data_IF_863723984081
#
_entry.id   IF_863723984081
#
_cell.length_a   1.000
_cell.length_b   1.000
_cell.length_c   1.000
_cell.angle_alpha   90.00
_cell.angle_beta   90.00
_cell.angle_gamma   90.00
#
_symmetry.space_group_name_H-M   'P 1'
#
loop_
_entity.id
_entity.type
_entity.pdbx_description
1 polymer ?
#
# COMPACT_ATOMS: atom_id res chain seq x y z
N UNK A 1 25.35 -11.23 12.64
CA UNK A 1 25.34 -9.64 11.73
C UNK A 1 24.69 -8.59 12.13
N UNK A 2 25.01 -7.78 12.78
CA UNK A 2 24.19 -6.55 12.98
C UNK A 2 23.76 -5.43 12.09
N UNK A 3 22.90 -4.76 11.22
CA UNK A 3 22.71 -4.08 10.44
C UNK A 3 21.48 -3.42 10.69
N UNK A 4 21.48 -1.57 10.34
CA UNK A 4 20.77 -0.53 10.13
C UNK A 4 20.13 -0.98 8.76
N UNK A 5 18.86 -0.93 9.01
CA UNK A 5 17.56 -0.82 8.29
C UNK A 5 16.37 0.37 8.68
N UNK A 6 16.08 0.63 7.67
CA UNK A 6 14.51 1.42 7.66
C UNK A 6 13.45 0.86 7.13
N UNK A 7 12.68 0.50 7.90
CA UNK A 7 11.39 -0.67 7.58
C UNK A 7 10.11 -0.11 7.84
N UNK A 8 9.10 -0.75 7.07
CA UNK A 8 7.43 -0.30 6.95
C UNK A 8 6.73 -1.84 7.74
N UNK A 9 6.00 -1.08 9.19
CA UNK A 9 5.48 -2.34 10.00
C UNK A 9 4.07 -2.53 9.00
N UNK A 10 4.02 -3.80 8.66
CA UNK A 10 3.22 -4.66 7.69
C UNK A 10 1.87 -4.63 8.66
N UNK A 11 2.28 -6.09 9.37
CA UNK A 11 1.66 -7.18 10.56
C UNK A 11 1.71 -7.35 11.87
N UNK A 12 1.28 -7.14 13.16
CA UNK A 12 2.23 -7.91 14.26
C UNK A 12 1.12 -9.23 14.67
N UNK A 13 1.71 -10.00 14.75
CA UNK A 13 1.07 -11.40 15.56
C UNK A 13 1.29 -11.58 16.98
N UNK A 14 0.46 -11.77 17.81
CA UNK A 14 0.71 -12.46 19.21
C UNK A 14 1.61 -14.14 19.07
N UNK A 15 2.85 -14.43 19.20
CA UNK A 15 3.56 -15.21 19.27
C UNK A 15 3.62 -15.72 20.69
N UNK A 16 3.51 -15.22 21.81
CA UNK A 16 3.69 -15.79 23.26
C UNK A 16 2.96 -14.72 23.94
N UNK A 17 3.10 -15.01 25.27
CA UNK A 17 2.42 -14.33 26.49
C UNK A 17 3.27 -12.73 26.13
N UNK A 18 4.66 -12.97 26.05
CA UNK A 18 5.79 -12.22 26.30
C UNK A 18 6.17 -11.97 24.95
N UNK A 19 5.59 -12.10 23.87
CA UNK A 19 6.65 -11.85 22.20
C UNK A 19 5.57 -11.84 21.15
N UNK A 20 5.50 -10.80 20.65
CA UNK A 20 5.08 -10.41 19.13
C UNK A 20 6.02 -11.12 17.97
N UNK A 21 5.59 -11.45 16.65
CA UNK A 21 6.06 -11.04 15.81
C UNK A 21 5.68 -10.01 14.70
N UNK A 22 6.52 -9.59 14.46
CA UNK A 22 6.38 -8.72 13.29
C UNK A 22 6.79 -8.70 12.05
N UNK A 23 6.23 -9.12 10.89
CA UNK A 23 6.03 -8.76 9.83
C UNK A 23 6.41 -7.10 9.18
N UNK A 24 7.44 -6.89 8.20
CA UNK A 24 7.92 -5.69 8.09
C UNK A 24 8.71 -5.91 6.71
N UNK A 25 8.20 -4.55 5.60
CA UNK A 25 9.15 -4.88 5.03
C UNK A 25 10.45 -3.51 5.40
N UNK A 26 11.39 -4.06 4.42
CA UNK A 26 12.47 -2.78 4.71
C UNK A 26 13.14 -2.53 3.55
N UNK A 27 14.29 -1.58 3.39
CA UNK A 27 14.81 -0.79 2.45
C UNK A 27 16.07 -1.63 2.25
N UNK A 28 16.56 -1.95 2.73
CA UNK A 28 17.57 -2.64 2.77
C UNK A 28 17.94 -3.91 2.68
N UNK A 29 17.00 -5.08 3.27
CA UNK A 29 16.77 -6.64 3.21
C UNK A 29 15.19 -7.01 2.73
N UNK A 30 14.13 -5.89 2.19
CA UNK A 30 13.19 -6.48 2.15
C UNK A 30 12.25 -6.95 2.93
N UNK A 31 11.49 -8.12 2.73
CA UNK A 31 10.38 -8.45 3.38
C UNK A 31 11.55 -9.16 4.31
N UNK A 32 10.72 -9.26 6.19
CA UNK A 32 11.34 -9.70 6.97
C UNK A 32 10.18 -10.16 8.58
N UNK A 33 10.66 -10.55 9.36
CA UNK A 33 10.08 -10.96 10.32
C UNK A 33 11.06 -10.72 11.45
N UNK A 34 10.68 -9.64 12.26
CA UNK A 34 11.24 -9.23 13.29
C UNK A 34 10.25 -9.87 14.91
N UNK A 35 11.53 -10.76 16.31
CA UNK A 35 10.74 -11.50 16.94
C UNK A 35 10.91 -9.91 18.36
N UNK A 36 9.94 -9.09 18.56
CA UNK A 36 9.12 -8.17 20.07
C UNK A 36 9.18 -8.76 21.01
N UNK A 37 10.16 -8.37 21.82
CA UNK A 37 9.79 -8.72 23.74
C UNK A 37 8.40 -7.80 24.22
N UNK A 38 7.38 -8.55 24.77
CA UNK A 38 6.43 -7.50 25.44
C UNK A 38 6.89 -7.53 26.59
N UNK A 39 7.81 -6.34 26.78
CA UNK A 39 7.99 -6.31 28.14
C UNK A 39 7.05 -5.15 28.66
N UNK A 40 6.40 -5.22 30.19
CA UNK A 40 5.80 -4.38 30.69
C UNK A 40 7.12 -2.82 30.71
N UNK A 41 6.08 -1.56 30.54
CA UNK A 41 6.73 -0.29 30.63
C UNK A 41 6.57 0.78 29.59
N UNK A 42 7.22 2.04 30.25
CA UNK A 42 7.46 3.25 29.10
C UNK A 42 7.55 2.70 27.91
N UNK A 43 9.05 1.52 27.42
CA UNK A 43 9.20 1.68 26.33
C UNK A 43 8.40 1.13 25.85
N UNK A 44 7.88 -0.02 26.35
CA UNK A 44 7.26 -0.96 25.63
C UNK A 44 5.79 -0.34 24.84
N UNK A 45 5.27 0.33 25.78
CA UNK A 45 4.47 1.21 25.04
C UNK A 45 4.65 1.82 23.45
N UNK A 46 6.16 2.62 23.93
CA UNK A 46 6.78 3.34 22.66
C UNK A 46 7.20 2.51 21.59
N UNK A 47 7.27 1.06 22.19
CA UNK A 47 7.53 0.13 20.93
C UNK A 47 6.30 -0.26 20.30
N UNK A 48 4.98 -0.38 20.80
CA UNK A 48 3.70 -0.72 20.06
C UNK A 48 3.25 0.64 19.67
N UNK A 49 3.48 1.80 19.58
CA UNK A 49 3.37 2.66 18.91
C UNK A 49 3.71 1.87 16.94
N UNK A 50 5.21 1.35 16.92
CA UNK A 50 6.19 1.44 16.17
C UNK A 50 5.60 0.16 15.34
N UNK A 51 4.86 -0.55 15.99
CA UNK A 51 4.13 -2.04 15.42
C UNK A 51 2.73 -1.83 14.67
N UNK A 52 2.14 -0.58 14.72
CA UNK A 52 0.81 -0.46 14.11
C UNK A 52 1.45 -0.08 12.52
N UNK A 53 0.46 -0.58 12.10
CA UNK A 53 0.05 -0.93 9.96
C UNK A 53 0.72 0.75 9.43
N UNK A 54 2.02 0.25 8.77
CA UNK A 54 2.31 1.68 8.26
C UNK A 54 3.24 2.54 8.93
N UNK A 55 3.52 2.08 10.10
CA UNK A 55 4.73 2.71 11.05
C UNK A 55 5.76 2.53 10.39
N UNK A 56 6.29 3.97 10.48
CA UNK A 56 8.05 3.83 9.58
C UNK A 56 8.60 3.73 10.43
N UNK A 57 9.76 3.16 10.78
CA UNK A 57 10.99 2.99 12.17
C UNK A 57 12.32 2.60 11.27
N UNK A 58 13.83 3.06 12.37
CA UNK A 58 14.88 2.82 11.99
C UNK A 58 14.98 1.73 12.72
N UNK A 59 15.74 0.85 12.92
CA UNK A 59 16.19 -0.07 13.89
C UNK A 59 17.53 -0.69 13.46
N UNK A 60 18.11 -1.63 14.16
CA UNK A 60 19.35 -2.37 14.11
C UNK A 60 18.72 -3.72 14.19
N UNK A 61 18.81 -4.61 13.03
CA UNK A 61 18.30 -6.17 13.15
C UNK A 61 19.24 -7.03 12.88
N UNK A 62 19.86 -7.84 14.08
CA UNK A 62 20.40 -8.98 14.07
C UNK A 62 19.88 -9.97 12.70
N UNK A 63 20.88 -10.21 11.89
CA UNK A 63 20.46 -11.17 10.61
C UNK A 63 21.37 -12.02 11.21
N UNK A 64 20.92 -12.83 10.96
CA UNK A 64 21.32 -14.51 11.03
C UNK A 64 20.98 -15.81 10.34
N UNK A 65 22.19 -16.52 9.40
CA UNK A 65 21.69 -16.98 8.27
C UNK A 65 20.74 -18.47 8.37
N UNK A 66 20.31 -18.55 8.00
CA UNK A 66 19.28 -19.71 8.26
C UNK A 66 17.71 -19.45 9.00
N UNK A 67 17.78 -18.07 9.57
CA UNK A 67 16.58 -18.09 10.82
C UNK A 67 15.70 -16.92 9.43
N UNK A 68 14.52 -17.11 9.86
CA UNK A 68 13.25 -16.30 9.35
C UNK A 68 12.62 -15.12 10.41
N UNK A 69 13.47 -15.36 11.39
CA UNK A 69 12.84 -14.58 12.57
C UNK A 69 14.56 -13.88 13.21
N UNK A 70 14.54 -12.68 12.62
CA UNK A 70 15.67 -11.85 13.49
C UNK A 70 15.04 -11.25 14.62
N UNK A 71 15.75 -11.23 15.23
CA UNK A 71 15.65 -9.82 16.29
C UNK A 71 16.08 -8.71 16.18
N UNK A 72 15.22 -7.18 16.48
CA UNK A 72 15.73 -5.64 16.27
C UNK A 72 15.89 -5.27 17.72
N UNK A 73 16.51 -4.32 17.66
CA UNK A 73 16.92 -2.86 18.82
C UNK A 73 16.78 -2.00 18.25
N UNK A 74 17.08 -1.22 19.11
CA UNK A 74 17.37 0.49 18.81
C UNK A 74 16.22 0.90 18.17
N UNK A 75 15.03 0.62 17.83
CA UNK A 75 13.89 0.96 17.64
C UNK A 75 12.78 2.01 17.58
N UNK A 76 13.43 3.23 16.50
CA UNK A 76 12.74 4.71 16.85
C UNK A 76 12.08 5.12 15.33
N UNK A 77 11.26 5.77 15.63
CA UNK A 77 10.04 6.27 14.60
C UNK A 77 10.87 7.19 13.59
N UNK A 78 11.07 6.62 12.09
CA UNK A 78 11.82 7.54 11.05
C UNK A 78 10.39 8.18 10.46
N UNK A 79 9.14 8.29 10.64
CA UNK A 79 8.10 9.73 10.93
C UNK A 79 7.33 9.71 11.40
N UNK A 80 7.14 10.29 11.99
CA UNK A 80 5.94 11.04 12.96
C UNK A 80 4.77 11.46 12.04
N UNK A 81 3.63 10.43 12.56
CA UNK A 81 2.27 10.24 12.00
C UNK A 81 0.86 10.54 13.01
N UNK A 82 1.31 10.84 13.51
CA UNK A 82 -0.16 10.93 14.73
C UNK A 82 -1.60 10.78 14.54
N UNK A 83 -1.80 11.60 13.58
CA UNK A 83 -2.98 11.78 13.07
C UNK A 83 -3.44 10.22 12.16
N UNK A 84 -2.63 9.43 11.43
CA UNK A 84 -2.68 8.14 11.00
C UNK A 84 -3.21 7.07 12.07
N UNK A 85 -2.36 6.94 13.01
CA UNK A 85 -2.78 6.26 14.66
C UNK A 85 -4.11 6.66 15.37
N UNK A 86 -3.92 8.26 15.06
CA UNK A 86 -5.20 8.59 15.97
C UNK A 86 -6.61 8.94 15.66
N UNK A 87 -6.83 8.52 14.29
CA UNK A 87 -8.05 8.67 13.40
C UNK A 87 -8.23 7.50 12.97
N UNK A 88 -9.42 6.72 13.14
CA UNK A 88 -10.15 5.27 13.22
C UNK A 88 -10.40 5.52 11.84
N UNK A 89 -10.60 6.09 10.61
CA UNK A 89 -11.04 5.74 9.45
C UNK A 89 -9.24 6.05 8.86
N UNK A 90 -8.33 6.93 9.13
CA UNK A 90 -6.75 6.84 8.53
C UNK A 90 -6.44 5.59 8.98
N UNK A 91 -6.33 5.18 10.55
CA UNK A 91 -6.02 3.62 10.71
C UNK A 91 -6.45 2.81 10.11
N UNK A 92 -8.20 2.90 9.59
CA UNK A 92 -8.22 1.69 8.20
C UNK A 92 -7.70 1.74 7.29
N UNK A 93 -7.48 2.93 6.64
CA UNK A 93 -6.53 3.16 5.05
C UNK A 93 -5.35 2.67 5.41
N UNK A 94 -4.56 2.66 6.94
CA UNK A 94 -3.11 2.49 7.09
C UNK A 94 -3.16 0.79 6.92
N UNK A 95 -4.44 0.37 7.36
CA UNK A 95 -4.17 -1.71 7.59
C UNK A 95 -4.55 -1.99 6.25
N UNK A 96 -5.44 -1.27 5.06
CA UNK A 96 -5.45 -1.79 4.19
C UNK A 96 -4.14 -1.73 3.25
N UNK A 97 -3.30 -0.26 3.38
CA UNK A 97 -2.39 -0.37 2.65
C UNK A 97 -1.00 -1.62 3.25
N UNK A 98 -1.19 -1.80 4.06
CA UNK A 98 -0.32 -2.60 5.16
C UNK A 98 -0.15 -3.75 4.71
N UNK A 99 -1.50 -4.42 4.44
CA UNK A 99 -2.55 -5.86 3.71
C UNK A 99 -1.49 -5.75 2.49
N UNK A 100 -2.23 -4.56 1.33
CA UNK A 100 -1.58 -4.70 0.03
C UNK A 100 -0.04 -4.83 -0.17
N UNK A 101 0.85 -4.03 0.82
CA UNK A 101 2.08 -4.27 0.32
C UNK A 101 2.22 -5.19 1.12
N UNK A 102 2.43 -6.19 1.76
CA UNK A 102 2.36 -7.63 2.35
C UNK A 102 2.19 -8.92 1.38
N UNK A 103 1.02 -8.54 0.51
CA UNK A 103 1.14 -9.12 -0.88
C UNK A 103 1.95 -8.61 -1.74
N UNK A 104 2.15 -7.70 -1.86
CA UNK A 104 3.27 -7.72 -3.32
C UNK A 104 4.41 -7.10 -3.70
N UNK A 105 4.74 -6.65 -2.02
CA UNK A 105 6.63 -6.50 -1.44
C UNK A 105 6.56 -8.06 -1.36
N UNK A 106 7.18 -9.05 -2.15
CA UNK A 106 7.70 -10.19 -2.09
C UNK A 106 8.93 -9.70 -1.82
N UNK A 107 9.80 -10.42 -1.15
CA UNK A 107 11.60 -10.91 -1.38
C UNK A 107 12.36 -10.21 -2.10
N UNK A 108 12.05 -8.91 -2.32
CA UNK A 108 13.08 -7.87 -3.60
C UNK A 108 14.24 -7.63 -2.30
N UNK A 109 14.90 -8.28 -2.48
CA UNK A 109 16.58 -8.96 -1.29
C UNK A 109 17.00 -7.45 -1.83
N UNK A 110 17.06 -6.57 -2.38
CA UNK A 110 17.57 -5.44 -2.89
C UNK A 110 17.34 -3.98 -2.34
N UNK A 111 18.38 -3.26 -2.16
CA UNK A 111 18.12 -2.14 -1.31
C UNK A 111 17.38 -1.05 -2.19
N UNK A 112 16.08 -0.84 -2.04
CA UNK A 112 14.79 -0.09 -2.59
C UNK A 112 14.86 1.18 -1.61
N UNK A 113 15.57 2.16 -2.56
CA UNK A 113 15.32 3.71 -2.01
C UNK A 113 13.64 4.48 -2.72
N UNK A 114 13.64 3.96 -3.72
CA UNK A 114 12.16 4.39 -4.47
C UNK A 114 11.12 3.57 -3.79
N UNK A 115 11.21 2.64 -3.44
CA UNK A 115 10.12 2.42 -2.48
C UNK A 115 9.78 2.72 -1.30
N UNK A 116 11.24 3.21 -0.36
CA UNK A 116 11.39 3.92 0.46
C UNK A 116 10.97 5.30 0.43
N UNK A 117 11.20 5.98 -0.22
CA UNK A 117 11.04 7.45 -0.17
C UNK A 117 9.23 7.27 -0.75
N UNK A 118 8.79 6.49 -1.68
CA UNK A 118 7.36 6.66 -1.89
C UNK A 118 6.32 5.91 -0.20
N UNK A 119 6.97 5.05 0.60
CA UNK A 119 6.50 4.99 1.68
C UNK A 119 6.29 5.65 2.83
N UNK A 120 7.31 6.68 2.73
CA UNK A 120 7.84 7.72 3.51
C UNK A 120 6.27 8.98 3.29
N UNK A 121 6.49 9.71 1.33
CA UNK A 121 5.21 10.53 1.07
C UNK A 121 4.35 9.54 1.63
N UNK A 122 3.66 8.41 1.00
CA UNK A 122 2.65 8.08 1.65
C UNK A 122 1.86 8.06 3.05
N UNK A 123 3.07 8.10 3.79
CA UNK A 123 2.47 7.75 5.52
C UNK A 123 2.23 9.29 5.52
N UNK A 124 3.56 10.81 5.34
CA UNK A 124 3.32 12.10 5.69
C UNK A 124 2.02 12.80 5.03
N UNK A 125 1.58 12.16 3.73
CA UNK A 125 0.52 12.37 2.33
C UNK A 125 -0.82 12.30 3.86
N UNK A 126 -0.82 10.63 4.14
CA UNK A 126 -1.96 10.56 4.68
C UNK A 126 -1.82 11.13 6.36
N UNK A 127 -1.24 11.39 6.79
CA UNK A 127 -1.19 12.01 7.90
C UNK A 127 -1.72 13.77 7.84
N UNK A 128 -1.66 14.45 6.45
CA UNK A 128 -1.26 16.02 6.04
C UNK A 128 -3.28 15.74 5.71
N UNK A 129 -3.63 14.70 5.68
CA UNK A 129 -4.86 14.58 4.79
C UNK A 129 -6.01 15.08 6.17
N UNK A 130 -6.51 16.34 5.34
CA UNK A 130 -7.34 16.95 6.53
C UNK A 130 -9.10 17.36 6.63
N UNK A 131 -9.41 16.38 5.47
CA UNK A 131 -10.45 16.24 4.87
C UNK A 131 -11.13 14.87 4.45
N UNK A 132 -12.45 14.48 4.38
CA UNK A 132 -12.93 13.14 4.08
C UNK A 132 -12.88 12.80 3.13
N UNK A 133 -12.86 13.54 2.11
CA UNK A 133 -13.36 13.22 0.69
C UNK A 133 -11.85 12.73 0.41
N UNK A 134 -10.32 13.42 0.44
CA UNK A 134 -8.92 13.20 0.40
C UNK A 134 -9.06 11.60 0.96
N UNK A 135 -8.98 11.17 2.17
CA UNK A 135 -8.99 10.33 3.17
C UNK A 135 -9.33 9.20 1.88
N UNK A 136 -11.03 9.44 1.83
CA UNK A 136 -11.96 8.52 1.41
C UNK A 136 -11.27 7.78 -0.08
N UNK A 137 -10.65 8.81 -0.70
CA UNK A 137 -10.07 8.84 -2.14
C UNK A 137 -8.47 7.83 -2.19
N UNK A 138 -7.71 7.98 -0.97
CA UNK A 138 -6.90 7.75 -0.19
C UNK A 138 -6.14 5.80 -0.94
N UNK A 139 -7.22 5.16 -0.66
CA UNK A 139 -6.77 3.60 -1.37
C UNK A 139 -6.56 3.68 -2.70
N UNK A 140 -7.24 4.26 -3.21
CA UNK A 140 -7.11 4.50 -4.62
C UNK A 140 -6.10 5.26 -5.29
N UNK A 141 -5.98 5.87 -5.29
CA UNK A 141 -4.65 7.06 -5.00
C UNK A 141 -3.42 6.44 -4.91
N UNK A 142 -2.97 5.26 -3.60
CA UNK A 142 -2.31 4.50 -3.41
C UNK A 142 -1.84 3.56 -4.42
N UNK A 143 -2.96 2.76 -4.59
CA UNK A 143 -2.53 1.85 -5.49
C UNK A 143 -2.25 2.22 -6.63
N UNK A 144 -3.10 3.24 -7.68
CA UNK A 144 -2.17 3.34 -8.40
C UNK A 144 -0.60 3.85 -8.21
N UNK A 145 -0.76 4.98 -7.54
CA UNK A 145 1.12 4.98 -7.35
C UNK A 145 1.90 3.54 -6.87
N UNK A 146 1.19 3.12 -6.63
CA UNK A 146 1.81 1.21 -6.38
C UNK A 146 2.45 0.63 -7.49
N UNK A 147 1.37 0.75 -8.07
CA UNK A 147 1.89 0.15 -10.21
C UNK A 147 2.79 0.97 -10.50
N UNK A 148 3.20 2.66 -10.39
CA UNK A 148 4.43 3.20 -10.81
C UNK A 148 5.50 2.82 -10.15
N UNK A 149 5.54 2.42 -8.49
CA UNK A 149 6.71 2.01 -8.31
C UNK A 149 6.88 0.61 -8.61
N UNK A 150 6.33 -0.33 -8.99
CA UNK A 150 6.33 -1.45 -9.07
C UNK A 150 6.83 -1.64 -10.61
N UNK A 151 6.73 -0.56 -11.84
CA UNK A 151 6.88 -0.68 -12.85
C UNK A 151 6.12 -1.29 -13.89
N UNK A 152 4.75 -1.47 -13.39
CA UNK A 152 3.15 -1.98 -13.76
C UNK A 152 2.31 -1.14 -14.16
N UNK A 153 2.69 0.15 -14.54
CA UNK A 153 1.81 1.28 -14.47
C UNK A 153 0.59 0.87 -15.83
N UNK A 154 -0.06 1.09 -15.85
CA UNK A 154 -1.07 0.78 -16.96
C UNK A 154 -0.57 1.94 -18.10
N UNK A 155 -0.62 1.57 -19.38
CA UNK A 155 -0.40 2.61 -20.42
C UNK A 155 -1.12 3.67 -20.90
N UNK A 156 -1.19 4.52 -20.21
CA UNK A 156 -1.78 6.05 -20.08
C UNK A 156 -2.08 6.55 -21.65
N UNK A 157 -0.51 6.10 -22.84
CA UNK A 157 -1.21 6.91 -24.19
C UNK A 157 -1.93 6.17 -24.84
N UNK A 158 -2.78 4.78 -24.66
CA UNK A 158 -3.39 4.00 -25.28
C UNK A 158 -4.97 4.60 -24.52
N UNK A 159 -4.91 5.30 -23.46
CA UNK A 159 -6.44 5.80 -22.74
C UNK A 159 -7.23 6.64 -23.46
N UNK A 160 -8.16 6.30 -24.05
CA UNK A 160 -9.52 7.07 -24.81
C UNK A 160 -10.59 6.91 -24.04
N UNK A 161 -11.80 8.09 -24.21
CA UNK A 161 -13.04 7.86 -23.12
C UNK A 161 -13.60 6.54 -23.92
N UNK A 162 -14.07 6.22 -23.10
CA UNK A 162 -15.00 4.75 -23.15
C UNK A 162 -13.87 3.49 -23.66
N UNK A 163 -12.87 3.26 -23.62
CA UNK A 163 -11.89 2.58 -23.35
C UNK A 163 -12.25 1.96 -22.15
N UNK A 164 -11.68 0.53 -22.11
CA UNK A 164 -11.30 -0.28 -20.62
C UNK A 164 -10.20 -0.84 -20.72
N UNK A 165 -9.65 -1.03 -19.14
CA UNK A 165 -8.42 -1.50 -19.11
C UNK A 165 -8.29 -3.29 -19.26
N UNK A 166 -7.36 -3.88 -19.93
CA UNK A 166 -7.13 -4.99 -20.14
C UNK A 166 -5.69 -5.00 -18.99
N UNK A 167 -6.60 -6.00 -18.02
CA UNK A 167 -5.28 -6.17 -16.78
C UNK A 167 -4.40 -7.10 -16.93
N UNK A 168 -4.63 -8.22 -18.30
CA UNK A 168 -3.26 -8.33 -18.53
C UNK A 168 -2.13 -7.79 -19.20
N UNK A 169 -2.80 -6.87 -19.99
CA UNK A 169 -1.55 -6.23 -20.97
C UNK A 169 -0.93 -4.29 -20.31
N UNK A 170 -1.81 -4.20 -19.02
CA UNK A 170 -1.53 -2.73 -19.00
C UNK A 170 -2.43 -1.90 -20.13
N UNK A 171 -3.07 -2.14 -20.85
CA UNK A 171 -3.24 -1.57 -22.02
C UNK A 171 -4.90 -1.08 -22.33
N UNK A 172 -5.41 0.19 -22.71
CA UNK A 172 -6.63 0.39 -22.63
C UNK A 172 -7.36 0.25 -24.31
N UNK A 173 -8.65 -0.81 -24.22
CA UNK A 173 -8.84 -1.21 -25.37
C UNK A 173 -10.74 -1.18 -25.57
N UNK A 174 -10.77 -0.77 -26.92
CA UNK A 174 -12.58 -0.95 -26.96
C UNK A 174 -13.12 -2.00 -26.26
N UNK A 175 -14.31 -1.70 -25.54
CA UNK A 175 -15.20 -2.71 -24.88
C UNK A 175 -15.52 -3.71 -26.03
N UNK A 176 -15.37 -4.55 -25.74
CA UNK A 176 -15.78 -6.15 -26.53
C UNK A 176 -17.86 -6.12 -26.71
N UNK A 177 -18.51 -5.63 -27.34
CA UNK A 177 -20.21 -5.92 -27.37
C UNK A 177 -20.23 -7.40 -26.97
N UNK A 178 -20.90 -7.61 -25.54
CA UNK A 178 -21.23 -9.33 -25.36
C UNK A 178 -23.04 -8.96 -25.49
N UNK A 179 -23.63 -9.74 -26.24
CA UNK A 179 -25.05 -9.23 -26.56
C UNK A 179 -25.85 -8.12 -26.67
N UNK A 180 -25.37 -7.25 -27.07
CA UNK A 180 -25.88 -5.88 -27.39
C UNK A 180 -26.16 -4.71 -26.47
N UNK A 181 -25.63 -5.00 -25.25
CA UNK A 181 -25.69 -4.46 -23.97
C UNK A 181 -24.15 -3.50 -23.94
N UNK A 182 -24.08 -2.28 -24.24
CA UNK A 182 -23.06 -1.83 -23.79
C UNK A 182 -22.66 -1.74 -21.95
N UNK A 183 -21.93 -2.17 -21.54
CA UNK A 183 -21.42 -2.07 -19.85
C UNK A 183 -20.09 -3.16 -19.98
N UNK A 184 -20.18 -4.33 -19.90
CA UNK A 184 -19.00 -5.06 -19.20
C UNK A 184 -18.69 -5.31 -20.01
N UNK A 185 -16.84 -5.75 -20.14
CA UNK A 185 -16.08 -6.38 -20.57
C UNK A 185 -15.81 -7.35 -19.55
N UNK A 186 -16.01 -8.52 -19.70
CA UNK A 186 -15.38 -9.77 -18.78
C UNK A 186 -14.09 -10.25 -20.22
N UNK A 187 -12.65 -10.26 -19.49
CA UNK A 187 -11.57 -10.57 -19.84
C UNK A 187 -11.83 -12.04 -19.53
N UNK A 188 -10.82 -12.90 -20.38
CA UNK A 188 -10.67 -14.22 -20.29
C UNK A 188 -10.49 -15.19 -18.89
N UNK A 189 -10.01 -14.38 -17.88
CA UNK A 189 -10.55 -14.39 -16.42
C UNK A 189 -11.94 -14.09 -15.63
N UNK A 190 -12.43 -13.45 -16.32
CA UNK A 190 -13.84 -13.21 -15.74
C UNK A 190 -13.66 -12.09 -15.39
N UNK A 191 -12.82 -11.59 -15.62
CA UNK A 191 -12.61 -9.67 -14.27
C UNK A 191 -13.52 -8.52 -15.26
N UNK A 192 -14.36 -8.40 -14.80
CA UNK A 192 -15.05 -6.94 -15.02
C UNK A 192 -14.44 -5.66 -15.01
N UNK A 193 -14.20 -4.87 -16.06
CA UNK A 193 -13.34 -3.59 -16.14
C UNK A 193 -14.33 -2.82 -16.35
N UNK A 194 -14.86 -1.44 -15.70
CA UNK A 194 -15.97 -0.96 -16.31
C UNK A 194 -15.36 0.41 -17.14
N UNK A 195 -15.85 0.75 -17.83
CA UNK A 195 -15.32 2.22 -18.28
C UNK A 195 -15.30 3.27 -17.34
N UNK A 196 -15.70 3.28 -16.29
CA UNK A 196 -15.74 4.40 -14.94
C UNK A 196 -14.72 4.48 -14.09
N UNK A 197 -14.34 3.31 -13.83
CA UNK A 197 -12.90 2.67 -13.71
C UNK A 197 -11.35 2.96 -14.42
N UNK A 198 -11.81 2.26 -15.24
CA UNK A 198 -10.58 2.84 -16.43
C UNK A 198 -10.75 4.49 -16.50
N UNK A 199 -11.68 5.10 -16.18
CA UNK A 199 -12.15 7.12 -15.94
C UNK A 199 -10.97 7.08 -15.01
N UNK A 200 -11.27 6.54 -13.97
CA UNK A 200 -10.87 7.31 -12.84
C UNK A 200 -9.26 7.13 -12.79
N UNK A 201 -8.51 5.89 -13.30
CA UNK A 201 -7.11 5.43 -12.98
C UNK A 201 -6.80 6.70 -13.73
N UNK A 202 -7.19 6.92 -15.55
CA UNK A 202 -7.05 8.10 -16.07
C UNK A 202 -7.07 9.62 -15.28
N UNK A 203 -7.61 10.01 -14.70
CA UNK A 203 -7.84 10.77 -13.83
C UNK A 203 -6.92 10.85 -12.54
N UNK A 204 -6.44 9.46 -11.95
CA UNK A 204 -5.77 9.57 -10.90
C UNK A 204 -4.04 9.47 -11.59
N UNK A 205 -3.91 9.36 -12.93
CA UNK A 205 -2.58 9.08 -13.33
C UNK A 205 -2.17 10.76 -13.84
N UNK A 206 -2.78 12.16 -13.79
CA UNK A 206 -2.72 13.27 -13.95
C UNK A 206 -2.80 13.53 -12.67
N UNK A 207 -3.34 13.35 -11.55
CA UNK A 207 -3.91 14.08 -10.31
C UNK A 207 -2.39 14.07 -9.84
N UNK A 208 -1.28 14.93 -9.39
CA UNK A 208 -0.36 15.41 -8.74
C UNK A 208 -1.04 14.90 -7.01
N UNK A 209 -0.01 14.58 -6.00
CA UNK A 209 -0.29 14.31 -4.46
C UNK A 209 -1.40 15.22 -3.80
N UNK A 210 -1.23 16.29 -4.61
CA UNK A 210 -2.64 17.97 -3.83
C UNK A 210 -3.41 17.49 -4.83
N UNK A 211 -3.87 16.98 -5.89
CA UNK A 211 -5.10 16.91 -6.25
C UNK A 211 -6.52 15.74 -6.05
N UNK A 212 -5.74 14.81 -4.65
CA UNK A 212 -6.50 13.57 -4.43
C UNK A 212 -8.31 14.15 -4.22
N UNK A 213 -8.17 15.86 -3.73
CA UNK A 213 -9.50 16.21 -3.61
C UNK A 213 -10.69 16.49 -4.44
N UNK A 214 -9.84 16.76 -5.85
CA UNK A 214 -10.39 16.99 -6.89
C UNK A 214 -10.97 15.44 -7.30
N UNK A 215 -10.87 14.71 -7.00
CA UNK A 215 -11.63 13.30 -7.42
C UNK A 215 -13.11 13.03 -7.13
N UNK A 216 -14.02 13.67 -7.91
CA UNK A 216 -15.13 13.44 -7.25
C UNK A 216 -15.78 12.14 -8.09
N UNK A 217 -16.51 11.10 -6.67
CA UNK A 217 -16.88 10.03 -7.41
C UNK A 217 -17.29 9.26 -6.53
N UNK A 218 -18.61 8.92 -6.39
CA UNK A 218 -19.63 8.35 -5.22
C UNK A 218 -18.87 6.81 -4.28
N UNK A 219 -19.30 6.23 -3.31
CA UNK A 219 -18.48 5.45 -2.61
C UNK A 219 -18.46 3.95 -3.94
N UNK A 220 -19.71 4.09 -4.60
CA UNK A 220 -20.07 2.59 -5.56
C UNK A 220 -18.90 2.67 -6.72
N UNK A 221 -18.47 3.83 -7.32
CA UNK A 221 -17.76 3.87 -8.40
C UNK A 221 -16.17 4.01 -7.86
N UNK A 222 -16.43 4.37 -6.34
CA UNK A 222 -14.70 4.24 -5.78
C UNK A 222 -14.61 2.93 -5.37
N UNK A 223 -15.57 1.97 -5.23
CA UNK A 223 -14.91 0.35 -4.48
C UNK A 223 -15.07 -0.15 -5.69
N UNK A 224 -15.82 0.49 -6.95
CA UNK A 224 -15.17 -0.68 -8.16
C UNK A 224 -13.76 -0.31 -8.54
N UNK A 225 -13.18 1.15 -8.32
CA UNK A 225 -12.13 1.35 -8.87
C UNK A 225 -11.25 0.88 -8.47
N UNK A 226 -11.22 0.12 -6.80
CA UNK A 226 -10.33 -0.06 -5.83
C UNK A 226 -10.20 -1.52 -6.72
N UNK A 227 -11.19 -2.06 -6.56
CA UNK A 227 -11.64 -3.57 -7.07
C UNK A 227 -10.75 -4.12 -8.39
N UNK A 228 -10.65 -3.06 -9.35
CA UNK A 228 -10.25 -2.98 -10.73
C UNK A 228 -8.28 -3.33 -10.29
N UNK A 229 -8.04 -2.28 -9.26
CA UNK A 229 -6.67 -1.71 -9.53
C UNK A 229 -6.30 -2.61 -8.27
N UNK A 230 -6.61 -3.86 -7.44
CA UNK A 230 -6.26 -4.68 -6.84
C UNK A 230 -6.53 -5.98 -7.70
N UNK A 231 -7.43 -6.13 -8.30
CA UNK A 231 -7.31 -7.30 -9.56
C UNK A 231 -6.02 -7.23 -10.08
N UNK A 232 -5.98 -6.01 -10.79
CA UNK A 232 -4.50 -5.44 -11.47
C UNK A 232 -3.01 -5.39 -10.94
N UNK A 233 -3.37 -5.70 -9.98
CA UNK A 233 -1.98 -5.72 -9.29
C UNK A 233 -1.90 -7.40 -8.76
N UNK A 234 -2.68 -8.33 -8.95
CA UNK A 234 -2.80 -9.74 -8.18
C UNK A 234 -2.34 -10.45 -9.32
#
# INVERSE_FOLDING_TARGET
MYQNVRGVALRTITYSDRSSILSVWTAELGRMSLLLNNSAGRESRRRRALTMPMSLFEGVVNVVPGREVCTVRDMKPAVVAPTVSGHPVKASVAMFMAEVLGLVLRDSGNHDEAAWAFLVDVVESLDAAGDSATVANFPLWFLYRLTVILGVEPDMSTYMRGRVLNLREGVFRQPLLVGGMRGEVTDSKGTFVTADASRMLSVLSRAGAGDRRRLRMTSVQRQRAIDVALDYLS
#
